data_IF_411029824368
#
_entry.id   IF_411029824368
#
_cell.length_a   1.000
_cell.length_b   1.000
_cell.length_c   1.000
_cell.angle_alpha   90.00
_cell.angle_beta   90.00
_cell.angle_gamma   90.00
#
_symmetry.space_group_name_H-M   'P 1'
#
loop_
_entity.id
_entity.type
_entity.pdbx_description
1 polymer ?
#
# COMPACT_ATOMS: atom_id res chain seq x y z
N UNK A 1 30.62 -0.49 3.30
CA UNK A 1 29.19 -0.11 3.18
C UNK A 1 28.74 0.65 4.57
N UNK A 2 28.14 1.11 5.05
CA UNK A 2 27.27 1.64 6.27
C UNK A 2 26.35 0.33 6.81
N UNK A 3 26.04 0.23 7.33
CA UNK A 3 24.91 -1.16 8.75
C UNK A 3 24.55 -0.38 9.60
N UNK A 4 23.22 -0.77 9.91
CA UNK A 4 22.45 -0.56 11.10
C UNK A 4 22.28 1.02 11.42
N UNK A 5 22.71 1.48 12.49
CA UNK A 5 22.65 3.04 13.18
C UNK A 5 23.46 3.94 12.35
N UNK A 6 24.66 3.55 11.52
CA UNK A 6 25.34 4.32 10.51
C UNK A 6 24.45 4.79 9.21
N UNK A 7 24.09 3.55 8.61
CA UNK A 7 22.80 3.78 7.53
C UNK A 7 21.73 4.21 8.16
N UNK A 8 21.41 4.40 8.98
CA UNK A 8 19.85 5.33 9.22
C UNK A 8 20.76 6.76 9.48
N UNK A 9 21.64 6.88 10.03
CA UNK A 9 22.25 8.11 10.84
C UNK A 9 21.81 8.67 9.02
N UNK A 10 22.97 8.35 8.05
CA UNK A 10 23.42 8.64 6.82
C UNK A 10 22.08 9.08 6.30
N UNK A 11 20.97 8.65 6.21
CA UNK A 11 19.45 8.79 5.18
C UNK A 11 18.62 9.88 6.42
N UNK A 12 19.26 10.45 7.63
CA UNK A 12 18.33 11.65 8.02
C UNK A 12 18.77 12.87 7.06
N UNK A 13 19.46 12.91 5.94
CA UNK A 13 19.91 14.01 5.63
C UNK A 13 18.67 14.13 4.44
N UNK A 14 17.97 13.34 3.95
CA UNK A 14 17.05 13.49 3.31
C UNK A 14 16.04 13.58 4.00
N UNK A 15 15.47 13.54 5.31
CA UNK A 15 14.40 13.44 5.70
C UNK A 15 13.38 15.45 5.71
N UNK A 16 14.77 16.61 5.27
CA UNK A 16 13.97 17.86 5.21
C UNK A 16 12.87 17.50 4.51
N UNK A 17 11.70 18.11 4.98
CA UNK A 17 10.32 18.51 3.99
C UNK A 17 10.80 20.14 3.51
N UNK A 18 9.94 20.05 2.35
CA UNK A 18 9.86 21.35 1.80
C UNK A 18 8.03 21.61 1.71
N UNK A 19 7.31 22.62 2.57
CA UNK A 19 6.23 22.38 2.83
C UNK A 19 5.41 22.77 1.32
N UNK A 20 6.01 23.68 0.99
CA UNK A 20 5.22 24.30 -0.66
C UNK A 20 5.31 23.00 -1.44
N UNK A 21 6.31 22.52 -1.51
CA UNK A 21 6.64 21.35 -2.28
C UNK A 21 5.04 20.36 -2.04
N UNK A 22 5.22 19.78 -1.15
CA UNK A 22 4.26 19.06 -0.03
C UNK A 22 2.83 18.97 -0.34
N UNK A 23 2.50 20.58 -0.20
CA UNK A 23 1.30 21.48 -0.57
C UNK A 23 0.91 21.36 -2.08
N UNK A 24 1.82 21.45 -2.88
CA UNK A 24 1.92 21.59 -4.33
C UNK A 24 1.45 20.21 -4.39
N UNK A 25 2.71 19.08 -4.43
CA UNK A 25 2.05 17.30 -4.95
C UNK A 25 0.87 16.94 -4.27
N UNK A 26 0.16 17.85 -3.01
CA UNK A 26 -1.06 17.23 -2.83
C UNK A 26 -2.71 17.93 -3.96
N UNK A 27 -2.14 19.41 -4.06
CA UNK A 27 -3.00 20.29 -4.88
C UNK A 27 -3.05 19.73 -6.46
N UNK A 28 -1.60 19.35 -6.50
CA UNK A 28 -1.80 18.28 -8.12
C UNK A 28 -2.39 17.58 -8.41
N UNK A 29 -2.53 16.67 -6.89
CA UNK A 29 -3.41 15.46 -6.90
C UNK A 29 -5.08 15.82 -6.59
N UNK A 30 -5.01 16.61 -5.81
CA UNK A 30 -6.75 16.73 -5.14
C UNK A 30 -7.66 17.55 -6.68
N UNK A 31 -6.88 18.63 -7.09
CA UNK A 31 -7.75 18.95 -7.82
C UNK A 31 -7.99 18.56 -9.51
N UNK A 32 -7.23 17.60 -9.86
CA UNK A 32 -7.80 16.64 -11.63
C UNK A 32 -8.33 15.64 -10.70
N UNK A 33 -8.26 15.54 -9.57
CA UNK A 33 -9.09 14.43 -9.04
C UNK A 33 -10.51 14.64 -8.48
N UNK A 34 -10.62 16.10 -8.26
CA UNK A 34 -12.28 16.72 -8.62
C UNK A 34 -12.79 17.59 -9.50
N UNK A 35 -12.19 17.66 -10.36
CA UNK A 35 -12.71 17.54 -12.19
C UNK A 35 -12.92 16.95 -12.53
N UNK A 36 -12.11 15.37 -12.51
CA UNK A 36 -12.90 14.15 -13.09
C UNK A 36 -13.86 13.45 -12.71
N UNK A 37 -13.82 13.73 -10.97
CA UNK A 37 -15.34 12.92 -10.35
C UNK A 37 -16.48 14.37 -10.95
N UNK A 38 -15.83 15.41 -10.96
CA UNK A 38 -17.22 16.50 -11.67
C UNK A 38 -17.70 15.95 -12.36
N UNK A 39 -17.01 15.48 -13.75
CA UNK A 39 -17.21 15.60 -15.10
C UNK A 39 -17.70 13.90 -14.92
N UNK A 40 -17.36 13.09 -14.51
CA UNK A 40 -17.78 10.97 -14.01
C UNK A 40 -19.25 11.22 -13.38
N UNK A 41 -19.91 12.49 -12.98
CA UNK A 41 -20.73 12.86 -11.96
C UNK A 41 -21.87 13.72 -13.22
N UNK A 42 -21.34 14.09 -13.86
CA UNK A 42 -22.26 15.18 -14.32
C UNK A 42 -22.67 14.55 -15.53
N UNK A 43 -24.63 15.30 -15.80
CA UNK A 43 -24.88 15.00 -17.07
C UNK A 43 -24.22 15.35 -18.26
N UNK A 44 -23.29 15.71 -18.74
CA UNK A 44 -22.76 16.25 -19.93
C UNK A 44 -22.91 15.14 -20.80
N UNK A 45 -22.86 15.35 -22.27
CA UNK A 45 -22.73 14.17 -22.87
C UNK A 45 -21.59 13.72 -23.29
N UNK A 46 -20.76 13.12 -22.45
CA UNK A 46 -19.28 12.37 -22.75
C UNK A 46 -18.96 11.44 -22.99
N UNK A 47 -18.62 11.00 -23.80
CA UNK A 47 -18.71 9.38 -24.53
C UNK A 47 -18.07 8.91 -23.69
N UNK A 48 -18.69 7.38 -24.13
CA UNK A 48 -18.16 6.70 -22.82
C UNK A 48 -17.01 5.97 -22.52
N UNK A 49 -16.32 6.22 -23.53
CA UNK A 49 -14.74 5.66 -23.38
C UNK A 49 -13.79 6.86 -23.33
N UNK A 50 -14.16 7.80 -22.72
CA UNK A 50 -13.82 8.83 -22.34
C UNK A 50 -14.10 8.71 -20.97
N UNK A 51 -15.33 8.60 -20.64
CA UNK A 51 -15.67 8.11 -18.94
C UNK A 51 -15.11 6.94 -18.40
N UNK A 52 -14.56 6.31 -19.04
CA UNK A 52 -14.04 5.06 -19.09
C UNK A 52 -11.91 5.18 -18.72
N UNK A 53 -11.90 6.58 -19.87
CA UNK A 53 -10.08 6.76 -19.36
C UNK A 53 -10.44 7.32 -18.08
N UNK A 54 -11.31 8.38 -17.89
CA UNK A 54 -11.07 9.37 -16.67
C UNK A 54 -11.63 8.29 -15.33
N UNK A 55 -12.12 6.97 -15.85
CA UNK A 55 -12.60 6.35 -14.34
C UNK A 55 -11.43 5.89 -13.84
N UNK A 56 -10.17 5.33 -14.91
CA UNK A 56 -9.02 4.69 -14.74
C UNK A 56 -7.83 5.41 -14.44
N UNK A 57 -8.01 7.27 -14.81
CA UNK A 57 -6.96 8.44 -14.74
C UNK A 57 -7.31 8.55 -12.78
N UNK A 58 -8.39 8.35 -12.55
CA UNK A 58 -9.47 8.74 -11.17
C UNK A 58 -8.67 7.74 -10.05
N UNK A 59 -8.95 6.38 -10.34
CA UNK A 59 -8.43 5.63 -9.76
C UNK A 59 -6.91 5.27 -9.30
N UNK A 60 -6.13 5.79 -10.17
CA UNK A 60 -4.56 6.31 -10.32
C UNK A 60 -4.58 7.31 -9.41
N UNK A 61 -5.16 8.05 -9.65
CA UNK A 61 -4.79 9.53 -8.93
C UNK A 61 -5.51 9.11 -7.16
N UNK A 62 -6.09 8.40 -7.03
CA UNK A 62 -6.76 7.64 -5.59
C UNK A 62 -5.57 7.07 -5.28
N UNK A 63 -4.88 5.90 -6.17
CA UNK A 63 -3.62 5.44 -5.85
C UNK A 63 -2.06 6.73 -5.10
N UNK A 64 -2.09 7.79 -5.86
CA UNK A 64 -0.97 8.98 -5.86
C UNK A 64 -2.10 9.56 -4.31
N UNK A 65 -2.74 9.70 -4.29
CA UNK A 65 -3.73 10.25 -3.04
C UNK A 65 -3.36 9.44 -1.43
N UNK A 66 -3.55 8.37 -1.96
CA UNK A 66 -3.21 7.65 -0.46
C UNK A 66 -1.45 7.35 -0.08
N UNK A 67 -1.00 7.17 -1.15
CA UNK A 67 0.26 7.54 -0.76
C UNK A 67 0.59 8.99 -0.16
N UNK A 68 0.30 9.72 -0.58
CA UNK A 68 0.59 10.94 -0.28
C UNK A 68 -0.34 11.06 1.61
N UNK A 69 -1.34 10.81 1.48
CA UNK A 69 -2.06 10.47 3.16
C UNK A 69 -1.15 9.07 3.80
N UNK A 70 -0.32 8.66 2.77
CA UNK A 70 0.84 7.22 3.93
C UNK A 70 2.20 8.20 4.68
N UNK A 71 2.42 8.88 3.76
CA UNK A 71 3.45 9.90 4.11
C UNK A 71 2.96 10.58 5.03
N UNK A 72 2.19 11.44 5.04
CA UNK A 72 1.53 12.00 6.25
C UNK A 72 1.71 11.17 7.40
N UNK A 73 0.93 10.31 7.39
CA UNK A 73 0.79 9.18 8.89
C UNK A 73 2.65 9.24 8.97
N UNK A 74 3.03 8.74 8.60
CA UNK A 74 4.20 8.82 8.73
C UNK A 74 5.36 10.22 9.35
N UNK A 75 4.58 10.91 9.90
CA UNK A 75 5.26 12.44 9.56
C UNK A 75 6.68 13.06 8.82
N UNK A 76 6.27 12.34 7.62
CA UNK A 76 7.49 13.30 6.56
C UNK A 76 6.87 14.22 6.34
N UNK A 77 5.48 15.07 5.64
CA UNK A 77 5.44 15.46 5.10
C UNK A 77 4.03 16.13 5.69
N UNK A 78 4.11 17.55 5.95
CA UNK A 78 2.48 18.28 6.14
C UNK A 78 2.11 18.35 7.89
N UNK A 79 3.62 17.91 8.59
CA UNK A 79 2.84 18.02 10.13
C UNK A 79 2.71 18.96 10.93
N UNK A 80 3.25 20.30 10.88
CA UNK A 80 2.50 21.45 11.55
C UNK A 80 1.55 22.64 10.87
N UNK A 81 0.80 21.65 10.42
CA UNK A 81 -0.59 22.36 9.40
C UNK A 81 -1.81 22.01 10.13
N UNK A 82 -3.07 22.57 10.93
CA UNK A 82 -3.48 22.08 11.56
C UNK A 82 -4.95 21.56 9.75
N UNK A 83 -4.63 22.67 8.87
CA UNK A 83 -5.66 22.49 7.90
C UNK A 83 -5.19 20.96 6.70
N UNK A 84 -3.33 20.55 6.90
CA UNK A 84 -3.29 19.27 6.32
C UNK A 84 -3.86 18.02 6.95
N UNK A 85 -3.90 18.66 8.64
CA UNK A 85 -4.45 17.52 9.47
C UNK A 85 -5.92 16.90 8.88
N UNK A 86 -6.60 18.20 8.94
CA UNK A 86 -8.56 18.10 8.39
C UNK A 86 -8.36 17.62 7.05
N UNK A 87 -7.39 17.64 6.12
CA UNK A 87 -7.77 17.37 4.90
C UNK A 87 -7.16 15.95 4.82
N UNK A 88 -5.94 15.43 5.61
CA UNK A 88 -5.70 14.14 5.28
C UNK A 88 -6.61 13.59 6.30
N UNK A 89 -6.71 13.48 7.46
CA UNK A 89 -8.28 12.50 7.64
C UNK A 89 -9.03 12.21 7.00
N UNK A 90 -9.97 13.13 6.21
CA UNK A 90 -10.78 13.65 5.68
C UNK A 90 -10.52 11.98 4.12
N UNK A 91 -9.08 12.76 3.60
CA UNK A 91 -8.61 11.61 2.91
C UNK A 91 -8.46 10.19 3.10
N UNK A 92 -8.23 9.96 4.62
CA UNK A 92 -8.29 8.70 4.98
C UNK A 92 -9.39 8.16 5.39
N UNK A 93 -11.00 8.45 5.95
CA UNK A 93 -11.74 8.36 5.96
C UNK A 93 -12.53 8.24 4.46
N UNK A 94 -12.31 8.96 3.33
CA UNK A 94 -12.95 8.72 2.06
C UNK A 94 -11.76 7.31 1.26
N UNK A 95 -11.18 7.31 1.65
CA UNK A 95 -10.11 5.98 0.92
C UNK A 95 -10.33 5.05 1.78
N UNK A 96 -10.74 4.82 2.85
CA UNK A 96 -11.47 3.50 4.27
C UNK A 96 -10.21 2.98 4.76
N UNK A 97 -9.06 4.11 4.66
CA UNK A 97 -8.04 3.59 5.71
C UNK A 97 -7.92 4.51 6.89
N UNK A 98 -8.93 5.12 7.70
CA UNK A 98 -9.28 5.74 8.84
C UNK A 98 -7.78 5.67 9.54
N UNK A 99 -7.32 6.95 10.28
CA UNK A 99 -5.97 7.17 11.19
C UNK A 99 -6.12 5.70 12.27
N UNK A 100 -6.64 5.67 12.95
CA UNK A 100 -6.75 4.86 14.11
C UNK A 100 -6.19 3.29 13.38
N UNK A 101 -6.81 2.55 12.58
CA UNK A 101 -6.07 1.16 12.09
C UNK A 101 -5.45 1.66 11.31
N UNK A 102 -5.33 2.68 10.10
CA UNK A 102 -4.00 2.67 9.46
C UNK A 102 -2.45 3.00 10.40
N UNK A 103 -2.91 3.62 11.06
CA UNK A 103 -1.42 4.08 12.23
C UNK A 103 -0.69 2.94 12.25
N UNK A 104 -1.67 1.99 13.13
CA UNK A 104 -1.22 1.09 13.91
C UNK A 104 -0.49 -0.32 13.37
N UNK A 105 -1.73 -0.35 12.01
CA UNK A 105 -1.20 -1.72 11.61
C UNK A 105 -0.14 -1.29 10.43
N UNK A 106 0.45 -0.14 10.53
CA UNK A 106 1.30 0.26 9.56
C UNK A 106 2.82 0.58 9.84
N UNK A 107 2.81 0.91 11.23
CA UNK A 107 3.73 1.02 11.79
C UNK A 107 4.24 -0.03 12.41
N UNK A 108 2.79 -0.94 13.19
CA UNK A 108 3.58 -2.50 12.81
C UNK A 108 4.13 -3.02 12.04
N UNK A 109 3.82 -3.68 10.62
CA UNK A 109 4.24 -3.55 9.65
C UNK A 109 5.97 -3.16 9.48
N UNK A 110 5.65 -2.03 9.48
CA UNK A 110 7.51 -1.26 9.53
C UNK A 110 8.48 -2.01 10.61
N UNK A 111 8.01 -2.09 11.92
CA UNK A 111 8.85 -2.50 13.18
C UNK A 111 9.00 -4.22 12.80
N UNK A 112 8.14 -5.13 12.07
CA UNK A 112 8.12 -6.42 12.26
C UNK A 112 8.44 -7.15 10.88
N UNK A 113 8.40 -6.08 9.81
CA UNK A 113 8.50 -6.37 8.37
C UNK A 113 9.58 -7.78 8.24
N UNK A 114 9.30 -9.00 7.35
CA UNK A 114 9.96 -10.07 7.12
C UNK A 114 10.08 -11.16 8.40
N UNK A 115 9.60 -10.68 9.50
CA UNK A 115 9.84 -11.36 10.64
C UNK A 115 8.99 -12.35 10.35
N UNK A 116 9.40 -14.43 10.68
CA UNK A 116 8.85 -15.39 10.21
C UNK A 116 7.91 -15.54 11.58
N UNK A 117 7.80 -15.04 13.09
CA UNK A 117 7.01 -15.86 14.11
C UNK A 117 5.95 -14.78 14.34
N UNK A 118 5.76 -13.62 13.92
CA UNK A 118 4.60 -12.19 13.83
C UNK A 118 3.89 -11.73 12.98
N UNK A 119 2.85 -12.54 13.34
CA UNK A 119 1.52 -12.61 12.34
C UNK A 119 1.72 -10.63 11.79
N UNK A 120 1.73 -10.13 10.89
CA UNK A 120 1.49 -9.17 10.21
C UNK A 120 -0.16 -8.84 10.03
N UNK A 121 -0.38 -7.76 11.41
CA UNK A 121 -1.36 -6.93 10.84
C UNK A 121 -0.71 -5.41 9.31
N UNK A 122 -2.12 -5.80 8.60
CA UNK A 122 -1.34 -4.66 7.50
C UNK A 122 -0.13 -5.66 6.25
N UNK A 123 0.41 -6.63 6.88
CA UNK A 123 0.57 -7.06 5.73
C UNK A 123 0.27 -9.06 5.34
N UNK A 124 0.92 -9.55 4.03
CA UNK A 124 0.08 -10.71 3.77
C UNK A 124 1.60 -11.52 4.81
N UNK A 125 1.41 -12.29 5.40
CA UNK A 125 1.69 -13.24 6.29
C UNK A 125 2.83 -14.03 5.77
N UNK A 126 4.30 -14.00 5.53
CA UNK A 126 4.59 -15.78 5.50
C UNK A 126 5.05 -16.52 5.96
N UNK A 127 5.20 -17.49 6.12
CA UNK A 127 5.41 -19.06 7.21
C UNK A 127 6.42 -19.49 6.39
N UNK A 128 7.09 -20.41 7.00
CA UNK A 128 8.08 -21.33 6.80
C UNK A 128 7.08 -22.49 6.24
N UNK A 129 7.85 -23.58 5.30
CA UNK A 129 7.35 -24.77 5.32
C UNK A 129 6.83 -25.99 6.38
N UNK A 130 7.83 -25.34 7.40
CA UNK A 130 7.79 -26.83 8.20
C UNK A 130 6.41 -26.27 9.15
N UNK A 131 5.70 -25.02 9.37
CA UNK A 131 4.77 -24.43 9.92
C UNK A 131 4.17 -24.99 8.82
N UNK A 132 4.05 -24.90 8.36
CA UNK A 132 3.04 -24.77 7.03
C UNK A 132 2.23 -26.02 6.79
N UNK A 133 3.07 -27.30 6.80
CA UNK A 133 3.19 -29.35 7.02
C UNK A 133 2.61 -28.87 8.12
N UNK A 134 2.82 -28.38 9.76
CA UNK A 134 1.89 -28.31 10.36
C UNK A 134 0.91 -28.14 10.90
N UNK A 135 0.40 -27.15 9.83
CA UNK A 135 -1.27 -26.30 10.10
C UNK A 135 -2.29 -27.43 9.82
N UNK A 136 -3.61 -27.32 10.55
CA UNK A 136 -4.56 -28.06 10.20
C UNK A 136 -5.16 -27.73 8.71
N UNK A 137 -5.90 -28.45 8.08
CA UNK A 137 -6.61 -28.56 6.47
C UNK A 137 -7.32 -27.04 6.75
N UNK A 138 -8.19 -26.69 7.76
CA UNK A 138 -8.46 -25.04 7.44
C UNK A 138 -7.82 -24.16 7.56
N UNK A 139 -6.73 -24.14 8.40
CA UNK A 139 -5.78 -22.87 8.79
C UNK A 139 -4.92 -23.08 7.57
N UNK A 140 -4.51 -23.95 6.70
CA UNK A 140 -3.78 -24.08 5.51
C UNK A 140 -4.46 -23.46 4.38
N UNK A 141 -5.78 -23.72 4.52
CA UNK A 141 -7.24 -23.06 3.46
C UNK A 141 -6.65 -22.11 3.87
N UNK A 142 -6.96 -21.37 4.61
CA UNK A 142 -7.21 -19.85 5.07
C UNK A 142 -5.63 -18.87 4.77
N UNK A 143 -4.64 -19.81 5.15
CA UNK A 143 -3.59 -18.80 4.72
C UNK A 143 -3.17 -19.04 3.06
N UNK A 144 -3.37 -20.00 2.41
CA UNK A 144 -4.05 -19.72 1.01
C UNK A 144 -4.73 -18.67 0.39
N UNK A 145 -6.08 -19.02 0.85
CA UNK A 145 -7.10 -17.78 0.56
C UNK A 145 -6.27 -16.90 0.53
N UNK A 146 -5.61 -15.94 1.75
CA UNK A 146 -5.35 -14.73 2.42
C UNK A 146 -4.27 -14.35 0.79
N UNK A 147 -3.22 -15.39 0.66
CA UNK A 147 -2.24 -15.03 -0.23
C UNK A 147 -3.23 -15.25 -1.91
N UNK A 148 -4.26 -15.66 -1.89
CA UNK A 148 -5.03 -15.38 -3.30
C UNK A 148 -4.71 -14.53 -4.14
N UNK A 149 -4.51 -14.52 -5.66
CA UNK A 149 -4.60 -13.76 -6.45
C UNK A 149 -5.92 -12.76 -6.56
N UNK A 150 -6.72 -13.59 -6.60
CA UNK A 150 -8.12 -12.66 -6.33
C UNK A 150 -8.49 -12.16 -4.60
N UNK A 151 -7.63 -12.70 -3.94
CA UNK A 151 -8.23 -11.88 -3.00
C UNK A 151 -7.48 -10.57 -2.62
N UNK A 152 -5.98 -10.35 -3.44
CA UNK A 152 -4.83 -9.73 -3.61
C UNK A 152 -6.07 -8.39 -4.59
N UNK A 153 -5.91 -8.88 -5.68
CA UNK A 153 -6.99 -8.03 -6.85
C UNK A 153 -8.31 -7.58 -5.92
N UNK A 154 -9.21 -8.06 -5.17
CA UNK A 154 -10.45 -8.12 -4.65
C UNK A 154 -10.09 -6.94 -3.50
N UNK A 155 -9.00 -6.78 -3.28
CA UNK A 155 -8.28 -5.97 -1.56
C UNK A 155 -8.99 -4.76 -1.64
N UNK A 156 -9.93 -4.48 -2.51
CA UNK A 156 -11.22 -2.74 -2.15
C UNK A 156 -12.13 -4.06 -0.97
N UNK A 157 -12.79 -5.20 -1.24
CA UNK A 157 -13.75 -5.59 -0.27
C UNK A 157 -12.54 -6.49 0.65
N UNK A 158 -11.66 -7.25 -0.01
CA UNK A 158 -10.99 -8.30 1.31
C UNK A 158 -9.92 -7.27 1.98
N UNK A 159 -9.14 -6.49 1.91
CA UNK A 159 -8.18 -5.63 2.24
C UNK A 159 -8.71 -4.38 3.31
N UNK A 160 -9.57 -3.40 2.14
CA UNK A 160 -9.68 -2.16 2.80
C UNK A 160 -11.20 -2.28 3.79
N UNK A 161 -12.58 -2.32 2.76
CA UNK A 161 -13.62 -2.78 3.77
C UNK A 161 -13.16 -3.23 5.18
N UNK A 162 -13.11 -4.91 4.72
CA UNK A 162 -12.89 -6.30 5.46
C UNK A 162 -12.03 -6.10 6.56
N UNK A 163 -10.71 -6.48 5.97
CA UNK A 163 -9.80 -6.39 7.02
C UNK A 163 -9.10 -5.30 8.16
N UNK A 164 -9.08 -4.23 7.66
CA UNK A 164 -8.86 -2.71 7.88
C UNK A 164 -10.31 -2.32 8.49
N UNK A 165 -11.47 -2.65 8.21
CA UNK A 165 -12.45 -1.32 8.52
C UNK A 165 -13.80 -2.55 9.59
N UNK A 166 -14.22 -3.84 9.11
CA UNK A 166 -15.29 -4.01 9.43
C UNK A 166 -14.56 -5.25 10.61
N UNK A 167 -13.11 -5.60 10.34
CA UNK A 167 -12.61 -6.81 11.97
C UNK A 167 -12.12 -5.71 12.55
N UNK A 168 -11.24 -4.82 12.11
CA UNK A 168 -11.04 -3.88 13.20
C UNK A 168 -11.82 -3.35 14.13
N UNK A 169 -13.14 -2.78 13.92
CA UNK A 169 -13.96 -2.57 14.39
C UNK A 169 -14.54 -3.64 15.50
N UNK A 170 -14.94 -4.57 14.92
CA UNK A 170 -15.45 -5.76 15.76
C UNK A 170 -14.68 -5.86 16.50
N UNK A 171 -13.43 -6.06 16.68
CA UNK A 171 -12.60 -6.26 17.66
C UNK A 171 -11.92 -5.85 18.36
N UNK A 172 -12.28 -3.84 18.18
CA UNK A 172 -11.96 -2.86 19.28
C UNK A 172 -12.87 -2.10 18.59
N UNK A 173 -14.64 -1.58 18.64
CA UNK A 173 -15.55 -0.82 18.42
C UNK A 173 -14.73 0.58 19.38
N UNK A 174 -14.73 0.53 20.60
CA UNK A 174 -14.46 1.91 21.19
C UNK A 174 -12.77 2.77 20.52
N UNK A 175 -12.38 1.97 19.98
CA UNK A 175 -10.48 2.50 19.43
C UNK A 175 -10.86 2.64 17.89
N UNK A 176 -12.20 2.35 17.17
CA UNK A 176 -12.02 2.17 15.86
C UNK A 176 -13.46 2.88 15.18
N UNK A 177 -14.17 3.80 15.70
CA UNK A 177 -15.17 5.14 15.47
C UNK A 177 -14.70 5.35 14.01
N UNK A 178 -13.64 5.93 14.11
CA UNK A 178 -13.81 6.52 12.68
C UNK A 178 -13.61 5.20 11.47
N UNK A 179 -13.46 4.22 11.73
CA UNK A 179 -13.47 2.64 10.74
C UNK A 179 -15.72 2.52 10.70
N UNK A 180 -16.09 3.00 11.60
CA UNK A 180 -17.22 2.80 11.33
C UNK A 180 -17.79 4.24 10.51
N UNK A 181 -17.67 5.54 10.93
CA UNK A 181 -17.29 6.82 10.15
C UNK A 181 -17.11 6.81 8.71
N UNK A 182 -16.19 5.89 8.42
CA UNK A 182 -15.85 5.81 7.28
C UNK A 182 -16.27 4.61 6.30
N UNK A 183 -16.85 3.41 6.60
CA UNK A 183 -17.51 2.56 5.89
C UNK A 183 -19.13 3.29 6.11
N UNK A 184 -19.58 3.88 6.74
CA UNK A 184 -21.15 4.42 6.97
C UNK A 184 -21.10 5.40 5.61
N UNK A 185 -19.96 6.22 5.42
CA UNK A 185 -19.96 7.51 4.55
C UNK A 185 -19.71 6.71 3.42
N UNK A 186 -18.47 5.60 2.99
CA UNK A 186 -18.60 4.87 1.77
C UNK A 186 -20.13 4.43 1.19
N UNK A 187 -21.07 3.24 2.10
CA UNK A 187 -21.64 3.04 2.31
C UNK A 187 -22.84 3.81 1.49
N UNK A 188 -22.83 5.20 1.99
CA UNK A 188 -23.92 6.12 1.63
C UNK A 188 -23.35 6.88 0.83
N UNK A 189 -22.25 6.90 0.31
CA UNK A 189 -21.69 7.56 -1.25
C UNK A 189 -22.19 6.89 -1.89
N UNK A 190 -21.53 5.36 -2.23
CA UNK A 190 -22.36 4.21 -3.07
C UNK A 190 -23.64 4.34 -3.13
N UNK A 191 -24.48 4.36 -2.04
CA UNK A 191 -25.93 4.47 -2.29
C UNK A 191 -26.44 5.68 -3.22
N UNK A 192 -25.87 7.13 -3.07
CA UNK A 192 -26.37 7.75 -3.74
C UNK A 192 -25.69 7.94 -5.15
N UNK A 193 -24.68 7.25 -5.31
CA UNK A 193 -23.84 7.41 -6.99
C UNK A 193 -24.70 6.17 -7.42
N UNK A 194 -25.22 5.09 -7.10
CA UNK A 194 -26.14 4.20 -7.27
C UNK A 194 -27.59 4.61 -7.66
N UNK A 195 -27.81 5.35 -6.90
CA UNK A 195 -29.41 5.90 -6.68
C UNK A 195 -29.82 7.17 -6.94
N UNK A 196 -29.38 8.24 -7.50
CA UNK A 196 -29.04 9.32 -8.36
C UNK A 196 -28.77 9.55 -9.31
N UNK A 197 -27.36 9.23 -9.68
CA UNK A 197 -26.92 9.29 -10.89
C UNK A 197 -26.93 7.65 -11.91
N UNK A 198 -27.30 6.39 -11.51
CA UNK A 198 -27.61 5.34 -12.09
C UNK A 198 -26.33 4.51 -12.34
N UNK A 199 -26.99 3.28 -12.29
CA UNK A 199 -25.79 1.98 -12.32
C UNK A 199 -24.62 2.32 -12.95
N UNK A 200 -24.88 2.70 -14.64
CA UNK A 200 -23.44 3.29 -15.07
C UNK A 200 -22.46 3.91 -14.67
N UNK A 201 -22.92 5.23 -14.23
CA UNK A 201 -22.55 6.19 -13.72
C UNK A 201 -21.83 6.16 -12.13
N UNK A 202 -22.40 5.30 -11.33
CA UNK A 202 -22.28 4.54 -9.73
C UNK A 202 -20.63 3.22 -10.55
N UNK A 203 -20.87 2.29 -11.48
CA UNK A 203 -19.48 1.95 -11.83
C UNK A 203 -18.53 2.80 -12.36
N UNK A 204 -18.96 3.74 -13.59
CA UNK A 204 -17.75 4.37 -13.94
C UNK A 204 -16.70 5.32 -12.80
N UNK A 205 -17.77 6.44 -12.00
CA UNK A 205 -17.94 6.95 -11.09
C UNK A 205 -17.58 6.70 -9.81
N UNK A 206 -17.80 5.60 -9.34
CA UNK A 206 -17.40 5.29 -7.50
C UNK A 206 -16.94 3.51 -7.82
N UNK A 207 -17.27 2.73 -8.38
CA UNK A 207 -16.87 1.51 -8.27
C UNK A 207 -15.66 1.28 -8.64
N UNK A 208 -15.09 1.32 -10.23
CA UNK A 208 -14.19 1.35 -10.81
C UNK A 208 -12.75 1.86 -9.84
N UNK A 209 -12.94 4.13 -10.07
CA UNK A 209 -11.65 4.48 -9.19
C UNK A 209 -11.47 3.32 -7.78
N UNK A 210 -12.21 3.51 -7.24
CA UNK A 210 -12.02 2.78 -5.66
C UNK A 210 -10.85 0.92 -5.99
N UNK A 211 -11.79 0.26 -7.20
CA UNK A 211 -11.52 -0.58 -7.26
C UNK A 211 -9.94 -1.13 -8.15
N UNK A 212 -9.52 -0.38 -8.73
CA UNK A 212 -8.30 0.50 -9.37
C UNK A 212 -6.93 0.46 -8.09
N UNK A 213 -7.65 1.53 -7.33
CA UNK A 213 -6.79 2.43 -6.04
C UNK A 213 -6.90 0.85 -5.48
N UNK A 214 -7.31 0.21 -5.18
CA UNK A 214 -7.03 -0.65 -3.79
C UNK A 214 -6.60 -1.77 -4.29
N UNK A 215 -7.24 -2.52 -5.93
CA UNK A 215 -6.36 -3.45 -6.95
C UNK A 215 -5.14 -3.44 -6.51
N UNK A 216 -4.72 -2.28 -6.89
CA UNK A 216 -3.15 -1.56 -6.97
C UNK A 216 -2.27 -1.45 -5.59
N UNK A 217 -2.95 -1.08 -4.74
CA UNK A 217 -2.70 -0.70 -3.13
C UNK A 217 -2.16 -2.13 -2.57
N UNK A 218 -3.00 -2.87 -2.71
CA UNK A 218 -2.94 -4.58 -2.23
C UNK A 218 -1.94 -5.23 -2.78
N UNK A 219 -1.85 -4.98 -4.54
CA UNK A 219 -0.96 -5.92 -4.95
C UNK A 219 0.78 -5.33 -4.39
N UNK A 220 0.83 -3.41 -4.57
CA UNK A 220 2.20 -2.98 -4.21
C UNK A 220 2.58 -3.53 -3.05
N UNK A 221 1.40 -3.89 -1.48
CA UNK A 221 1.45 -4.31 -0.13
C UNK A 221 2.47 -5.65 -0.66
N UNK A 222 1.39 -6.83 -1.36
CA UNK A 222 2.08 -8.36 -1.83
C UNK A 222 3.09 -7.77 -2.03
N UNK A 223 3.64 -7.80 -3.40
CA UNK A 223 4.75 -8.08 -4.00
C UNK A 223 5.65 -7.38 -3.67
N UNK A 224 5.83 -6.29 -3.27
CA UNK A 224 7.19 -5.50 -2.78
C UNK A 224 7.49 -6.00 -1.77
N UNK A 225 6.38 -7.20 -0.86
CA UNK A 225 7.46 -7.80 0.45
C UNK A 225 7.33 -9.75 0.06
N UNK A 226 6.74 -10.08 -1.16
CA UNK A 226 7.11 -11.72 -1.84
C UNK A 226 7.13 -11.47 -2.96
N UNK A 227 8.55 -11.78 -2.76
CA UNK A 227 9.49 -11.61 -4.41
C UNK A 227 10.23 -12.48 -4.50
N UNK A 228 10.71 -13.02 -5.66
CA UNK A 228 12.10 -13.72 -5.89
C UNK A 228 13.37 -13.05 -5.28
N UNK A 229 14.25 -13.56 -4.14
CA UNK A 229 15.05 -13.03 -3.13
C UNK A 229 14.49 -12.29 -2.30
N UNK A 230 13.58 -11.93 -1.74
CA UNK A 230 12.55 -11.71 -0.44
C UNK A 230 13.78 -11.84 0.60
N UNK A 231 13.74 -11.95 1.76
CA UNK A 231 14.85 -12.77 2.62
C UNK A 231 14.07 -11.92 4.23
N UNK A 232 13.89 -13.58 4.89
CA UNK A 232 12.67 -13.70 5.91
C UNK A 232 13.94 -13.92 7.29
N UNK A 233 13.64 -13.78 8.39
CA UNK A 233 14.77 -13.95 9.49
C UNK A 233 13.53 -14.44 10.65
N UNK A 234 13.98 -15.32 11.59
CA UNK A 234 13.46 -14.93 13.15
C UNK A 234 14.03 -13.97 13.66
N UNK A 235 13.07 -13.75 14.78
CA UNK A 235 13.49 -12.70 16.07
C UNK A 235 14.82 -12.29 16.02
N UNK A 236 15.22 -13.54 16.75
CA UNK A 236 16.63 -13.27 17.39
C UNK A 236 17.57 -12.99 16.08
N UNK A 237 17.71 -12.78 15.03
CA UNK A 237 18.16 -12.62 13.89
C UNK A 237 17.97 -11.23 13.21
N UNK A 238 16.77 -11.26 13.54
CA UNK A 238 16.12 -9.62 12.51
C UNK A 238 16.73 -8.84 12.81
N UNK A 239 17.47 -7.57 12.42
CA UNK A 239 18.12 -6.89 12.16
C UNK A 239 16.64 -5.49 11.46
N UNK A 240 16.69 -4.47 11.22
CA UNK A 240 15.43 -3.33 10.71
C UNK A 240 16.12 -2.78 9.52
N UNK A 241 17.33 -2.54 9.33
CA UNK A 241 17.77 -2.25 7.80
C UNK A 241 18.19 -3.21 6.98
N UNK A 242 18.77 -4.72 7.70
CA UNK A 242 18.63 -5.38 6.58
C UNK A 242 17.22 -5.64 6.04
N UNK A 243 15.89 -5.98 7.04
CA UNK A 243 14.77 -6.34 6.48
C UNK A 243 14.04 -5.26 5.56
N UNK A 244 14.84 -3.88 5.70
CA UNK A 244 14.36 -2.65 4.73
C UNK A 244 15.16 -3.18 3.23
N UNK A 245 16.46 -3.44 3.54
CA UNK A 245 17.34 -3.52 2.06
C UNK A 245 16.62 -5.00 1.53
N UNK A 246 16.73 -5.95 2.18
CA UNK A 246 16.94 -7.43 1.66
C UNK A 246 15.37 -8.13 1.66
N UNK A 247 14.25 -7.45 2.54
CA UNK A 247 12.77 -8.37 2.45
C UNK A 247 11.88 -7.17 1.30
N UNK A 248 12.50 -6.33 1.39
CA UNK A 248 11.73 -5.01 0.43
C UNK A 248 12.11 -4.86 -1.11
N UNK A 249 11.61 -4.47 -2.20
CA UNK A 249 12.15 -4.60 -3.48
C UNK A 249 11.96 -3.46 -3.78
N UNK A 250 13.13 -2.45 -4.84
CA UNK A 250 12.46 -1.46 -5.60
C UNK A 250 11.61 -1.94 -6.51
N UNK A 251 10.68 -1.64 -6.67
CA UNK A 251 9.51 -1.60 -7.84
C UNK A 251 9.98 -0.66 -9.22
N UNK A 252 10.16 -1.30 -10.25
CA UNK A 252 11.11 -0.69 -11.69
C UNK A 252 9.26 -0.20 -12.12
N UNK A 253 9.26 0.90 -12.51
CA UNK A 253 8.37 1.73 -13.19
C UNK A 253 8.97 2.67 -14.32
N UNK A 254 7.85 2.92 -15.16
CA UNK A 254 8.30 4.48 -15.79
C UNK A 254 7.67 5.44 -15.39
N UNK A 255 8.00 6.65 -15.68
CA UNK A 255 7.79 7.74 -14.84
C UNK A 255 6.54 8.10 -14.35
N UNK A 256 5.87 7.68 -15.51
CA UNK A 256 4.41 7.60 -15.48
C UNK A 256 3.66 7.18 -14.16
N UNK A 257 4.06 5.78 -13.97
CA UNK A 257 3.75 5.29 -13.02
C UNK A 257 4.33 5.55 -11.78
N UNK A 258 5.59 5.59 -11.87
CA UNK A 258 6.41 6.53 -10.65
C UNK A 258 5.15 7.39 -9.90
N UNK A 259 4.88 8.83 -11.25
CA UNK A 259 4.13 9.81 -10.72
C UNK A 259 2.45 9.47 -10.11
N UNK A 260 1.92 8.70 -10.52
CA UNK A 260 0.88 8.04 -10.13
C UNK A 260 0.87 7.17 -8.73
N UNK A 261 1.90 6.75 -8.40
CA UNK A 261 2.80 6.15 -7.30
C UNK A 261 3.22 6.68 -6.18
N UNK A 262 3.45 7.68 -6.51
CA UNK A 262 4.28 8.70 -5.72
C UNK A 262 5.53 8.23 -5.29
N UNK A 263 6.35 7.68 -5.93
CA UNK A 263 7.52 7.07 -5.68
C UNK A 263 7.58 6.14 -4.96
N UNK A 264 6.40 5.38 -4.10
CA UNK A 264 6.56 4.34 -3.42
C UNK A 264 7.02 2.92 -4.40
N UNK A 265 7.66 3.43 -5.24
CA UNK A 265 8.42 2.05 -6.12
C UNK A 265 9.29 2.01 -5.45
N UNK A 266 10.39 2.85 -4.64
CA UNK A 266 11.61 3.14 -3.76
C UNK A 266 10.85 2.94 -2.61
N UNK A 267 10.11 1.50 -1.83
CA UNK A 267 9.87 0.73 -0.83
C UNK A 267 11.31 0.67 -0.19
N UNK A 268 12.02 0.11 -0.96
CA UNK A 268 13.38 -0.60 0.25
C UNK A 268 13.97 1.08 0.93
N UNK A 269 13.68 2.28 0.73
CA UNK A 269 14.13 3.08 0.64
C UNK A 269 13.05 3.50 1.89
N UNK A 270 12.08 3.74 1.87
CA UNK A 270 10.87 4.15 2.61
C UNK A 270 11.17 3.31 3.88
N UNK A 271 10.80 1.84 4.19
CA UNK A 271 11.35 1.25 4.64
C UNK A 271 12.58 1.48 5.66
N UNK A 272 13.53 1.73 5.07
CA UNK A 272 14.78 2.47 5.55
C UNK A 272 14.56 3.18 6.37
N UNK A 273 13.79 4.37 5.96
CA UNK A 273 13.43 5.78 7.37
C UNK A 273 12.31 6.32 6.14
N UNK A 274 11.34 5.64 7.01
CA UNK A 274 9.49 6.37 6.40
C UNK A 274 9.56 7.72 6.56
N UNK A 275 10.33 8.46 7.70
CA UNK A 275 10.34 10.17 7.07
C UNK A 275 10.53 10.61 5.94
N UNK A 276 11.38 10.21 5.09
CA UNK A 276 11.82 10.51 3.62
C UNK A 276 10.68 11.10 2.96
N UNK A 277 10.15 11.95 2.88
CA UNK A 277 9.33 12.58 1.98
C UNK A 277 9.21 11.87 0.52
N UNK A 278 7.94 11.42 -0.09
CA UNK A 278 8.23 10.35 -1.22
C UNK A 278 8.94 11.33 -2.58
N UNK A 279 8.67 12.28 -2.11
CA UNK A 279 9.14 13.09 -3.66
C UNK A 279 10.83 13.04 -3.42
N UNK A 280 11.25 12.35 -2.50
CA UNK A 280 12.96 12.46 -1.93
C UNK A 280 13.39 10.73 -2.12
N UNK A 281 12.66 9.67 -2.64
CA UNK A 281 13.19 8.95 -1.97
C UNK A 281 13.90 8.25 -3.18
N UNK A 282 13.58 8.69 -4.18
CA UNK A 282 14.48 8.65 -5.82
C UNK A 282 16.05 9.46 -5.43
N UNK A 283 16.07 10.22 -5.05
CA UNK A 283 17.31 11.13 -4.25
C UNK A 283 18.04 10.07 -3.70
N UNK A 284 17.94 9.94 -2.70
CA UNK A 284 18.10 9.06 -1.70
C UNK A 284 18.72 7.65 -2.01
N UNK A 285 17.85 6.85 -3.36
CA UNK A 285 18.17 5.69 -3.02
C UNK A 285 19.45 6.47 -4.24
N UNK A 286 19.46 7.15 -5.06
CA UNK A 286 20.80 7.35 -6.44
C UNK A 286 22.36 7.77 -5.45
N UNK A 287 21.64 8.71 -4.30
CA UNK A 287 22.99 8.96 -3.26
C UNK A 287 23.56 7.83 -2.33
N UNK A 288 22.92 6.94 -2.35
CA UNK A 288 23.45 6.43 -1.30
C UNK A 288 23.91 4.44 -1.49
N UNK A 289 25.16 4.32 -1.81
CA UNK A 289 26.22 3.49 -2.58
C UNK A 289 25.15 2.01 -2.22
N UNK A 290 24.77 2.06 -0.45
CA UNK A 290 24.14 0.89 -0.25
C UNK A 290 22.46 0.31 -0.82
N UNK A 291 22.04 1.30 -1.47
CA UNK A 291 20.49 1.14 -2.06
C UNK A 291 21.23 0.89 -3.50
N UNK A 292 22.00 0.60 -3.87
CA UNK A 292 21.89 0.64 -5.60
C UNK A 292 21.91 -1.09 -6.13
N UNK A 293 22.32 -1.99 -5.19
CA UNK A 293 22.05 -3.12 -5.59
C UNK A 293 21.45 -3.88 -4.71
N UNK A 294 19.80 -3.28 -4.70
CA UNK A 294 18.25 -4.14 -3.55
C UNK A 294 17.82 -5.25 -4.86
N UNK A 295 17.08 -5.69 -4.22
CA UNK A 295 16.23 -6.89 -5.23
C UNK A 295 14.73 -5.61 -5.92
N UNK A 296 14.87 -6.10 -7.32
CA UNK A 296 13.88 -5.39 -7.50
C UNK A 296 12.65 -6.39 -8.27
N UNK A 297 11.28 -5.57 -8.75
CA UNK A 297 10.34 -6.19 -8.72
C UNK A 297 9.96 -5.18 -9.94
N UNK A 298 8.71 -5.79 -10.76
CA UNK A 298 8.07 -4.48 -12.01
C UNK A 298 6.65 -5.08 -12.00
N UNK A 299 6.00 -4.76 -13.19
CA UNK A 299 5.04 -4.59 -13.95
C UNK A 299 4.59 -5.59 -14.65
N UNK A 300 5.80 -6.22 -14.91
CA UNK A 300 6.24 -7.86 -15.79
C UNK A 300 4.93 -8.56 -15.70
N UNK A 301 4.20 -8.83 -16.49
CA UNK A 301 3.35 -10.39 -15.98
C UNK A 301 3.80 -11.74 -15.85
N UNK A 302 5.26 -12.04 -16.22
CA UNK A 302 5.65 -12.74 -15.60
C UNK A 302 5.81 -12.74 -14.27
N UNK A 303 6.59 -11.31 -13.60
CA UNK A 303 7.07 -11.59 -12.37
C UNK A 303 6.02 -11.27 -11.52
N UNK A 304 4.86 -10.73 -12.26
CA UNK A 304 3.76 -10.81 -11.24
C UNK A 304 2.87 -12.16 -11.16
N UNK A 305 2.99 -12.57 -12.11
CA UNK A 305 2.75 -14.19 -11.70
C UNK A 305 4.12 -15.30 -11.21
N UNK A 306 5.32 -14.86 -11.12
CA UNK A 306 6.28 -15.38 -10.53
C UNK A 306 5.52 -15.16 -8.58
N UNK A 307 5.95 -13.53 -8.45
CA UNK A 307 5.98 -13.39 -6.84
C UNK A 307 4.01 -13.95 -6.45
N UNK A 308 3.12 -14.01 -7.13
CA UNK A 308 1.77 -15.04 -6.81
C UNK A 308 2.28 -16.76 -6.62
N UNK A 309 2.80 -16.81 -7.02
CA UNK A 309 3.43 -18.16 -7.01
C UNK A 309 4.05 -18.59 -6.01
N UNK A 310 4.92 -17.76 -5.50
CA UNK A 310 5.43 -17.79 -4.50
C UNK A 310 4.78 -17.67 -2.58
N UNK A 311 4.84 -18.77 -1.91
CA UNK A 311 3.63 -18.60 -0.93
C UNK A 311 4.54 -19.10 0.47
N UNK A 312 6.02 -19.62 1.01
CA UNK A 312 6.59 -19.99 1.70
C UNK A 312 7.87 -19.90 2.00
N UNK A 313 8.20 -19.64 2.58
CA UNK A 313 9.81 -19.35 2.87
C UNK A 313 10.21 -21.00 3.66
N UNK A 314 11.31 -20.98 2.88
CA UNK A 314 12.29 -22.44 2.80
C UNK A 314 13.91 -21.96 3.62
N UNK A 315 13.91 -22.10 5.03
CA UNK A 315 14.97 -21.77 5.90
C UNK A 315 15.92 -22.12 5.01
N UNK A 316 16.01 -23.67 5.06
CA UNK A 316 16.97 -24.38 4.23
C UNK A 316 18.07 -23.74 2.98
N UNK A 317 16.32 -23.42 2.26
CA UNK A 317 17.29 -22.74 0.99
C UNK A 317 17.42 -21.19 0.90
N UNK A 318 17.29 -20.80 2.61
CA UNK A 318 16.71 -19.40 1.90
C UNK A 318 16.60 -18.33 1.34
N UNK A 319 14.95 -19.35 0.67
CA UNK A 319 14.54 -18.47 -0.27
C UNK A 319 13.05 -18.75 0.15
N UNK A 320 12.59 -17.73 -1.03
CA UNK A 320 10.80 -18.38 -1.36
C UNK A 320 10.67 -19.28 -1.89
N UNK A 321 9.45 -19.51 -1.59
CA UNK A 321 9.04 -21.50 -2.48
C UNK A 321 7.67 -21.48 -3.01
N UNK A 322 7.59 -22.22 -4.37
CA UNK A 322 6.04 -22.49 -4.53
C UNK A 322 5.55 -23.53 -3.82
N UNK A 323 4.15 -23.70 -3.59
CA UNK A 323 3.40 -24.98 -2.89
C UNK A 323 3.68 -26.23 -4.15
N UNK A 324 4.05 -26.16 -5.37
CA UNK A 324 5.19 -27.58 -6.08
C UNK A 324 6.29 -27.97 -5.47
N UNK A 325 6.96 -26.97 -4.37
CA UNK A 325 8.36 -27.59 -4.08
C UNK A 325 8.27 -27.95 -2.73
N UNK A 326 6.78 -28.11 -2.28
CA UNK A 326 6.73 -28.59 -0.67
C UNK A 326 6.29 -29.91 -0.66
#
# INVERSE_FOLDING_TARGET
>A
MRTGKGLIQASKSFTGEDPTRSWMELLITLLPTGILLFFLFSSLPIPIALRMLMSVVCGLLYVRLFVIYHDYQHRAILQNSRLATIVMQTIGIYLLAPEAIWKRSHEHHHNNNSKLTIAGIGSYPTITKERFLGLTRNERLLYLVNRHPLTIIFGYLTLFIYWLNVKSLVQSPGRHLDSLLALLLHAAGAFCAFYFAGPLIFLLGWFIPFFIAFAMGSYLFYCQHNFPGAQFRENHEWKYDHAAIASTSYMVMNPVMQWFTANIGYHHVHHLNSRIPFYRLQEMAENMPELKNVPTTSWNLFEIIRCFRLKLWDPERSRMITLREV
#
